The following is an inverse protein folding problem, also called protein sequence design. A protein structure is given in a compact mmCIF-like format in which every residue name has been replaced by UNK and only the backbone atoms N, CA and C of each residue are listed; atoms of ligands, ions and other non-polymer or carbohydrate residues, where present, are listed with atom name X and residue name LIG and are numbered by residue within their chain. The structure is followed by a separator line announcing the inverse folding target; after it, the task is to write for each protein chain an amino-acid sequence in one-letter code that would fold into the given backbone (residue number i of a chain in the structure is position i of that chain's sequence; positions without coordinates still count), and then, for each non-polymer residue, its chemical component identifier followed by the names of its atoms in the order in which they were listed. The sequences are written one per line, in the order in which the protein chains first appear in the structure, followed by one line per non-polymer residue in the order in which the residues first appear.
data_IF_400534961353
#
_entry.id   IF_400534961353
#
_cell.length_a   1.000
_cell.length_b   1.000
_cell.length_c   1.000
_cell.angle_alpha   90.00
_cell.angle_beta   90.00
_cell.angle_gamma   90.00
#
_symmetry.space_group_name_H-M   'P 1'
#
loop_
_entity.id
_entity.type
_entity.pdbx_description
1 polymer ?
#
# COMPACT_ATOMS: atom_id res chain seq x y z
N UNK A 1 -17.85 12.81 -4.55
CA UNK A 1 -18.17 13.90 -4.33
C UNK A 1 -19.43 14.67 -4.24
N UNK A 2 -20.82 13.76 -4.42
CA UNK A 2 -21.92 14.40 -4.38
C UNK A 2 -22.53 13.61 -3.05
N UNK A 3 -22.02 13.39 -2.32
CA UNK A 3 -22.90 13.27 -0.81
C UNK A 3 -23.39 14.05 -0.28
N UNK A 4 -22.34 15.59 -0.65
CA UNK A 4 -23.38 16.55 0.50
C UNK A 4 -24.40 17.10 -0.38
N UNK A 5 -24.59 16.80 -1.58
CA UNK A 5 -26.02 17.49 -2.53
C UNK A 5 -27.23 16.64 -1.52
N UNK A 6 -27.26 15.27 -1.07
CA UNK A 6 -28.61 15.20 -0.01
C UNK A 6 -27.94 16.06 1.22
N UNK A 7 -27.51 16.30 1.62
CA UNK A 7 -27.17 17.19 2.90
C UNK A 7 -27.30 18.85 2.75
N UNK A 8 -27.66 19.15 1.24
CA UNK A 8 -27.25 20.32 0.56
C UNK A 8 -26.55 21.73 1.03
N UNK A 9 -25.51 20.92 1.10
CA UNK A 9 -23.98 21.24 0.91
C UNK A 9 -23.86 21.46 -0.89
N UNK A 10 -24.06 22.06 -1.03
CA UNK A 10 -23.17 22.88 -3.03
C UNK A 10 -21.87 21.57 -3.31
N UNK A 11 -21.92 21.61 -4.95
CA UNK A 11 -20.41 21.02 -5.14
C UNK A 11 -19.35 21.47 -4.50
N UNK A 12 -18.39 20.67 -3.64
CA UNK A 12 -17.67 21.41 -3.14
C UNK A 12 -16.30 21.38 -3.81
N UNK A 13 -15.96 22.42 -4.69
CA UNK A 13 -14.97 22.44 -5.22
C UNK A 13 -13.54 21.67 -4.97
N UNK A 14 -13.35 20.46 -5.61
CA UNK A 14 -12.19 19.46 -5.34
C UNK A 14 -10.79 20.08 -4.41
N UNK A 15 -10.39 21.37 -4.97
CA UNK A 15 -8.99 21.83 -4.26
C UNK A 15 -9.75 22.01 -2.62
N UNK A 16 -11.05 22.33 -2.44
CA UNK A 16 -11.58 22.61 -1.53
C UNK A 16 -11.59 21.23 -0.48
N UNK A 17 -12.64 20.27 -1.00
CA UNK A 17 -11.96 18.92 -0.47
C UNK A 17 -11.12 18.44 -0.08
N UNK A 18 -10.03 18.58 -0.88
CA UNK A 18 -8.40 17.95 -1.03
C UNK A 18 -7.99 19.38 0.36
N UNK A 19 -8.06 20.01 0.51
CA UNK A 19 -7.86 20.94 1.91
C UNK A 19 -8.57 20.72 3.08
N UNK A 20 -9.68 20.55 2.93
CA UNK A 20 -10.75 19.71 3.54
C UNK A 20 -10.11 18.72 4.39
N UNK A 21 -9.92 17.62 3.75
CA UNK A 21 -8.96 16.36 3.71
C UNK A 21 -7.49 16.40 4.83
N UNK A 22 -6.88 17.23 4.17
CA UNK A 22 -5.86 17.92 4.25
C UNK A 22 -5.95 17.98 6.27
N UNK A 23 -6.89 19.01 6.65
CA UNK A 23 -7.22 20.07 7.44
C UNK A 23 -7.38 18.76 8.75
N UNK A 24 -8.04 18.13 8.49
CA UNK A 24 -8.94 16.61 8.74
C UNK A 24 -7.66 15.94 9.12
N UNK A 25 -6.83 15.14 8.51
CA UNK A 25 -5.57 14.98 9.01
C UNK A 25 -4.77 15.37 9.50
N UNK A 26 -4.55 16.43 9.27
CA UNK A 26 -3.40 17.31 10.01
C UNK A 26 -3.08 17.04 11.81
N UNK A 27 -4.06 17.27 12.55
CA UNK A 27 -4.06 16.70 13.53
C UNK A 27 -3.17 15.32 14.35
N UNK A 28 -3.18 14.40 13.30
CA UNK A 28 -2.95 13.41 13.36
C UNK A 28 -1.12 13.57 12.84
N UNK A 29 -1.20 13.48 11.68
CA UNK A 29 -0.06 13.61 11.31
C UNK A 29 1.38 14.60 11.99
N UNK A 30 0.75 15.93 12.99
CA UNK A 30 1.26 16.45 13.45
C UNK A 30 1.73 15.76 14.92
N UNK A 31 1.23 14.22 15.23
CA UNK A 31 1.82 13.78 16.40
C UNK A 31 2.90 13.54 16.82
N UNK A 32 3.93 13.53 17.47
CA UNK A 32 5.20 12.70 17.64
C UNK A 32 5.12 11.71 17.94
N UNK A 33 4.01 11.15 18.82
CA UNK A 33 4.39 9.64 19.44
C UNK A 33 3.74 8.91 19.05
N UNK A 34 4.16 7.62 18.89
CA UNK A 34 3.86 6.77 18.15
C UNK A 34 2.64 5.68 18.98
N UNK A 35 2.77 6.05 20.58
CA UNK A 35 1.71 5.16 21.28
C UNK A 35 0.26 5.59 20.93
N UNK A 36 -0.10 7.28 20.91
CA UNK A 36 -0.83 7.68 20.33
C UNK A 36 -1.51 7.09 18.97
N UNK A 37 -0.73 7.21 18.13
CA UNK A 37 -0.46 6.93 16.72
C UNK A 37 -1.33 4.91 16.62
N UNK A 38 -0.74 4.30 17.66
CA UNK A 38 -1.42 2.89 17.89
C UNK A 38 -3.23 2.90 17.10
N UNK A 39 -3.70 3.96 17.98
CA UNK A 39 -5.23 4.58 18.53
C UNK A 39 -5.62 4.39 16.75
N UNK A 40 -4.87 4.91 15.83
CA UNK A 40 -5.46 5.33 14.62
C UNK A 40 -5.39 3.70 13.70
N UNK A 41 -4.78 2.94 13.75
CA UNK A 41 -4.11 1.49 13.46
C UNK A 41 -5.24 1.05 13.53
N UNK A 42 -5.47 0.71 14.75
CA UNK A 42 -6.30 -0.07 15.33
C UNK A 42 -7.93 0.94 14.79
N UNK A 43 -7.87 1.92 14.85
CA UNK A 43 -9.31 2.47 14.33
C UNK A 43 -9.52 2.40 12.59
N UNK A 44 -7.93 2.53 12.27
CA UNK A 44 -7.86 1.75 10.60
C UNK A 44 -8.45 0.49 10.55
N UNK A 45 -7.83 -0.61 10.98
CA UNK A 45 -8.56 -2.10 11.61
C UNK A 45 -9.92 -2.45 11.45
N UNK A 46 -10.69 -1.54 12.30
CA UNK A 46 -11.85 -1.24 12.30
C UNK A 46 -12.64 -1.11 11.33
N UNK A 47 -12.63 0.23 10.74
CA UNK A 47 -12.92 0.68 9.36
C UNK A 47 -12.20 -0.12 8.19
N UNK A 48 -11.47 -0.86 8.15
CA UNK A 48 -11.27 -1.78 7.06
C UNK A 48 -11.88 -3.67 6.89
N UNK A 49 -12.29 -3.62 8.57
CA UNK A 49 -13.47 -4.87 8.15
C UNK A 49 -14.47 -4.14 8.13
N UNK A 50 -15.15 -3.18 8.54
CA UNK A 50 -16.50 -2.72 7.95
C UNK A 50 -16.22 -2.44 6.97
N UNK A 51 -15.73 -1.99 6.21
CA UNK A 51 -15.49 -1.35 4.59
C UNK A 51 -15.69 -2.88 3.70
N UNK A 52 -14.70 -3.88 4.09
CA UNK A 52 -15.00 -5.15 3.50
C UNK A 52 -16.00 -6.11 3.38
N UNK A 53 -16.83 -6.06 4.92
CA UNK A 53 -17.83 -6.54 5.16
C UNK A 53 -19.39 -5.92 4.07
N UNK A 54 -19.10 -4.63 4.16
CA UNK A 54 -20.13 -4.12 3.49
C UNK A 54 -20.01 -4.20 1.83
N UNK A 55 -18.89 -3.58 1.88
CA UNK A 55 -18.35 -3.96 0.12
C UNK A 55 -18.86 -5.33 -0.41
N UNK A 56 -18.22 -6.23 0.17
CA UNK A 56 -18.93 -7.84 -0.02
C UNK A 56 -19.95 -8.21 -0.15
N UNK A 57 -21.16 -7.30 1.43
CA UNK A 57 -22.29 -7.24 0.56
C UNK A 57 -22.91 -6.44 -0.54
N UNK A 58 -22.67 -5.80 -0.55
CA UNK A 58 -23.12 -5.10 -2.03
C UNK A 58 -22.69 -5.80 -3.29
N UNK A 59 -21.55 -6.37 -2.99
CA UNK A 59 -20.90 -6.92 -4.90
C UNK A 59 -21.54 -8.17 -4.62
N UNK A 60 -22.14 -9.12 -3.62
CA UNK A 60 -22.36 -10.06 -3.76
C UNK A 60 -23.75 -9.78 -4.02
N UNK A 61 -24.65 -8.94 -4.29
CA UNK A 61 -26.32 -9.10 -4.65
C UNK A 61 -26.16 -9.33 -5.79
N UNK A 62 -27.57 -10.32 -6.09
CA UNK A 62 -27.35 -10.80 -7.21
C UNK A 62 -27.91 -9.98 -8.31
N UNK A 63 -27.16 -10.08 -9.22
CA UNK A 63 -27.35 -8.86 -10.30
C UNK A 63 -28.02 -9.76 -11.93
N UNK A 64 -28.55 -9.44 -12.56
CA UNK A 64 -29.31 -10.06 -13.77
C UNK A 64 -27.88 -10.63 -14.74
N UNK A 65 -28.29 -11.60 -14.68
CA UNK A 65 -27.17 -12.70 -15.17
C UNK A 65 -26.52 -11.93 -16.39
N UNK A 66 -26.17 -11.11 -16.83
CA UNK A 66 -25.47 -10.72 -18.04
C UNK A 66 -24.78 -9.73 -17.83
N UNK A 67 -24.33 -9.07 -16.57
CA UNK A 67 -23.64 -7.83 -16.13
C UNK A 67 -21.84 -8.60 -15.81
N UNK A 68 -21.88 -9.80 -16.82
CA UNK A 68 -20.12 -9.59 -17.00
C UNK A 68 -20.02 -8.47 -17.92
N UNK A 69 -18.76 -7.95 -17.86
CA UNK A 69 -18.41 -7.14 -18.91
C UNK A 69 -18.03 -7.55 -20.02
N UNK A 70 -18.97 -7.28 -21.43
CA UNK A 70 -18.73 -8.34 -22.18
C UNK A 70 -17.38 -8.64 -22.63
N UNK A 71 -17.30 -10.00 -22.51
CA UNK A 71 -15.95 -10.64 -22.60
C UNK A 71 -14.84 -10.07 -23.38
N UNK A 72 -15.52 -9.36 -24.73
CA UNK A 72 -14.37 -8.70 -25.89
C UNK A 72 -13.70 -7.36 -24.99
N UNK A 73 -14.14 -6.69 -23.62
CA UNK A 73 -13.47 -5.81 -23.12
C UNK A 73 -11.89 -6.23 -22.68
N UNK A 74 -12.15 -7.52 -21.55
CA UNK A 74 -11.30 -7.61 -20.93
C UNK A 74 -10.08 -8.55 -21.75
N UNK A 75 -10.68 -9.06 -23.02
CA UNK A 75 -9.60 -10.14 -23.65
C UNK A 75 -9.28 -9.50 -25.13
N UNK A 76 -9.60 -8.13 -25.29
CA UNK A 76 -9.30 -7.46 -26.40
C UNK A 76 -8.01 -6.55 -26.67
N UNK A 77 -7.30 -6.30 -25.56
CA UNK A 77 -6.31 -5.72 -25.20
C UNK A 77 -5.14 -6.22 -23.91
N UNK A 78 -4.94 -7.71 -23.44
CA UNK A 78 -4.51 -8.05 -22.26
C UNK A 78 -3.12 -7.93 -22.00
N UNK A 79 -2.70 -7.11 -23.35
CA UNK A 79 -0.62 -6.58 -22.39
C UNK A 79 -0.86 -5.42 -21.88
N UNK A 80 -1.58 -4.58 -22.51
CA UNK A 80 -2.10 -3.38 -22.34
C UNK A 80 -2.27 -3.17 -20.64
N UNK A 81 -3.57 -3.87 -20.70
CA UNK A 81 -4.44 -3.91 -19.43
C UNK A 81 -3.68 -4.75 -18.37
N UNK A 82 -2.84 -5.51 -18.42
CA UNK A 82 -1.80 -6.34 -17.54
C UNK A 82 -0.44 -5.31 -17.31
N UNK A 83 -0.58 -4.70 -18.35
CA UNK A 83 1.18 -3.53 -17.98
C UNK A 83 0.13 -2.39 -17.21
N UNK A 84 -0.45 -2.01 -17.11
CA UNK A 84 -1.61 -0.97 -16.52
C UNK A 84 -1.80 -1.47 -15.20
N UNK A 85 -2.02 -2.75 -14.73
CA UNK A 85 -2.59 -3.65 -13.68
C UNK A 85 -1.79 -3.62 -13.22
N UNK A 86 -0.56 -4.05 -13.45
CA UNK A 86 0.96 -4.64 -12.93
C UNK A 86 1.59 -4.01 -11.98
N UNK A 87 1.82 -2.27 -11.78
CA UNK A 87 1.92 -1.98 -10.76
C UNK A 87 1.01 -1.35 -9.56
N UNK A 88 -0.07 -1.74 -9.92
CA UNK A 88 -1.08 -1.48 -9.08
C UNK A 88 -1.35 -2.58 -7.91
N UNK A 89 -0.89 -3.93 -8.59
CA UNK A 89 -0.98 -4.84 -7.91
C UNK A 89 -0.01 -4.92 -7.33
N UNK A 90 1.68 -5.10 -8.01
CA UNK A 90 2.64 -4.97 -7.03
C UNK A 90 2.37 -3.98 -5.84
N UNK A 91 1.91 -2.43 -5.91
CA UNK A 91 1.76 -2.24 -4.64
C UNK A 91 0.64 -2.58 -3.40
N UNK A 92 -0.50 -2.85 -4.30
CA UNK A 92 -1.30 -3.73 -3.11
C UNK A 92 -0.17 -4.51 -1.83
N UNK A 93 0.62 -5.52 -3.33
CA UNK A 93 1.33 -6.78 -2.40
C UNK A 93 2.82 -5.93 -1.69
N UNK A 94 3.23 -4.55 -1.42
CA UNK A 94 4.42 -4.28 -1.10
C UNK A 94 4.04 -4.17 0.13
N UNK A 95 4.05 -5.16 1.24
CA UNK A 95 4.52 -5.03 2.55
C UNK A 95 5.96 -5.35 3.01
N UNK A 96 6.88 -5.30 1.84
CA UNK A 96 8.20 -5.53 2.51
C UNK A 96 8.68 -4.73 3.64
N UNK A 97 8.64 -3.56 3.66
CA UNK A 97 9.09 -2.57 4.28
C UNK A 97 8.71 -2.55 6.13
N UNK A 98 7.47 -2.74 6.19
CA UNK A 98 6.65 -3.41 7.27
C UNK A 98 6.90 -4.61 7.83
N UNK A 99 6.80 -5.69 6.73
CA UNK A 99 7.05 -6.77 7.23
C UNK A 99 8.13 -7.64 8.05
N UNK A 100 9.34 -6.76 7.56
CA UNK A 100 10.67 -6.95 8.35
C UNK A 100 10.39 -6.75 9.83
N UNK A 101 9.38 -5.21 10.14
CA UNK A 101 9.39 -5.46 11.49
C UNK A 101 8.32 -6.16 12.24
N UNK A 102 7.57 -6.56 11.19
CA UNK A 102 6.81 -7.40 12.20
C UNK A 102 7.52 -9.16 12.46
N UNK A 103 8.19 -9.20 11.66
CA UNK A 103 9.45 -10.56 12.19
C UNK A 103 10.36 -10.24 12.81
N UNK A 104 10.83 -9.14 13.49
CA UNK A 104 11.66 -9.05 14.19
C UNK A 104 11.34 -9.14 15.57
N UNK A 105 9.99 -8.33 15.70
CA UNK A 105 9.11 -9.04 16.76
C UNK A 105 8.63 -10.23 17.40
N UNK A 106 8.73 -11.07 16.37
CA UNK A 106 8.54 -12.60 16.34
C UNK A 106 9.47 -13.24 16.76
N UNK A 107 10.84 -12.73 16.27
CA UNK A 107 12.37 -13.37 16.76
C UNK A 107 12.54 -12.44 17.94
N UNK A 108 11.51 -11.30 18.44
CA UNK A 108 12.56 -10.88 19.99
C UNK A 108 11.21 -11.77 21.44
N UNK A 109 10.82 -12.30 20.90
CA UNK A 109 9.76 -13.44 22.05
C UNK A 109 10.66 -14.29 22.05
N UNK A 110 11.30 -14.63 23.72
CA UNK A 110 12.46 -15.07 23.68
C UNK A 110 11.46 -16.97 24.07
N UNK A 111 11.82 -17.64 23.26
CA UNK A 111 11.18 -19.55 23.74
C UNK A 111 11.46 -19.28 25.27
N UNK A 112 10.34 -19.64 26.26
CA UNK A 112 10.08 -19.53 26.96
C UNK A 112 11.53 -20.18 28.13
N UNK A 113 12.28 -19.63 28.91
CA UNK A 113 13.08 -19.86 29.43
C UNK A 113 12.70 -20.83 30.81
N UNK A 114 13.17 -22.01 29.98
CA UNK A 114 12.27 -23.23 30.75
C UNK A 114 12.93 -24.04 30.10
N UNK A 115 14.64 -24.95 30.39
CA UNK A 115 14.69 -26.18 30.85
C UNK A 115 16.21 -25.92 30.03
N UNK A 116 16.81 -26.53 31.69
CA UNK A 116 18.31 -26.11 31.53
C UNK A 116 19.44 -27.03 30.62
N UNK A 117 19.80 -26.36 29.17
CA UNK A 117 20.22 -27.39 28.62
C UNK A 117 22.21 -26.78 28.97
N UNK A 118 22.84 -27.48 29.77
CA UNK A 118 23.72 -26.95 30.25
C UNK A 118 25.34 -27.27 29.43
N UNK A 119 26.06 -26.64 28.64
CA UNK A 119 27.35 -26.50 28.23
C UNK A 119 27.80 -27.66 27.02
N UNK A 120 27.78 -27.08 25.89
CA UNK A 120 27.93 -27.56 24.63
C UNK A 120 27.16 -27.43 23.14
N UNK A 121 28.60 -27.02 22.27
CA UNK A 121 28.11 -26.14 21.03
C UNK A 121 27.22 -25.08 20.63
N UNK A 122 27.27 -24.02 21.38
CA UNK A 122 26.81 -22.46 21.17
C UNK A 122 26.58 -22.57 19.57
N UNK A 123 27.61 -22.86 18.75
CA UNK A 123 27.72 -22.31 17.46
C UNK A 123 26.95 -23.42 16.27
N UNK A 124 26.44 -24.41 16.82
CA UNK A 124 25.97 -25.20 15.74
C UNK A 124 24.13 -24.97 16.01
N UNK A 125 23.98 -24.67 17.61
CA UNK A 125 22.97 -24.24 17.94
C UNK A 125 22.06 -22.77 17.35
N UNK A 126 22.91 -22.02 17.03
CA UNK A 126 22.60 -20.58 15.96
C UNK A 126 22.61 -20.81 14.38
N UNK A 127 22.74 -22.04 14.39
CA UNK A 127 22.02 -22.16 12.71
C UNK A 127 20.99 -22.60 12.85
N UNK A 128 20.60 -23.96 13.71
CA UNK A 128 19.18 -24.36 13.58
C UNK A 128 18.10 -23.39 14.36
N UNK A 129 18.83 -22.67 14.47
CA UNK A 129 17.88 -21.34 15.30
C UNK A 129 16.80 -20.51 13.98
N UNK A 130 18.04 -19.68 12.91
CA UNK A 130 18.17 -19.37 12.26
C UNK A 130 17.20 -19.99 10.96
N UNK A 131 17.27 -21.00 10.98
CA UNK A 131 17.01 -21.59 9.70
C UNK A 131 15.47 -21.90 9.79
N UNK A 132 14.98 -22.12 11.22
CA UNK A 132 13.65 -22.49 11.66
C UNK A 132 12.79 -21.25 11.59
N UNK A 133 13.78 -19.89 12.01
CA UNK A 133 12.89 -18.86 12.16
C UNK A 133 12.72 -18.64 10.61
N UNK A 134 13.42 -18.45 9.52
CA UNK A 134 13.27 -17.96 8.42
C UNK A 134 12.10 -19.15 7.91
N UNK A 135 11.93 -20.49 7.87
CA UNK A 135 10.82 -21.61 7.25
C UNK A 135 9.40 -20.72 8.34
N UNK A 136 9.76 -20.57 9.54
CA UNK A 136 8.32 -19.87 10.11
C UNK A 136 8.11 -18.41 9.46
N UNK A 137 8.99 -17.73 9.26
CA UNK A 137 8.66 -16.34 8.34
C UNK A 137 8.00 -16.59 7.00
N UNK A 138 8.76 -17.53 6.43
CA UNK A 138 7.96 -17.77 5.00
C UNK A 138 6.49 -18.31 4.76
N UNK A 139 6.31 -19.18 5.90
CA UNK A 139 5.06 -19.94 6.27
C UNK A 139 4.13 -18.95 6.52
N UNK A 140 4.37 -18.25 7.27
CA UNK A 140 3.19 -16.57 7.82
C UNK A 140 2.95 -15.88 6.95
N UNK A 141 4.44 -15.43 5.83
CA UNK A 141 4.28 -14.47 4.87
C UNK A 141 3.42 -14.96 3.61
N UNK A 142 3.64 -16.53 3.58
CA UNK A 142 3.04 -17.05 2.27
C UNK A 142 1.52 -17.59 2.57
N UNK A 143 1.14 -17.50 3.69
CA UNK A 143 -0.20 -17.72 4.58
C UNK A 143 -1.20 -16.20 4.11
N UNK A 144 -0.50 -15.27 4.68
CA UNK A 144 -0.67 -14.10 4.77
C UNK A 144 -0.84 -13.36 3.20
N UNK A 145 0.01 -13.71 2.00
CA UNK A 145 -0.11 -13.67 1.16
C UNK A 145 -1.34 -14.29 0.28
N UNK A 146 -1.22 -15.20 0.36
CA UNK A 146 -2.54 -16.26 0.37
C UNK A 146 -3.67 -15.81 0.45
N UNK A 147 -4.16 -15.45 1.67
CA UNK A 147 -5.46 -14.77 2.41
C UNK A 147 -5.83 -13.46 1.52
N UNK A 148 -4.69 -12.56 1.63
CA UNK A 148 -4.65 -11.52 0.73
C UNK A 148 -5.75 -11.29 -0.33
N UNK A 149 -4.48 -12.39 -1.34
CA UNK A 149 -4.67 -12.79 -2.80
C UNK A 149 -6.38 -13.20 -3.28
N UNK A 150 -6.59 -14.23 -2.34
CA UNK A 150 -7.92 -15.08 -2.12
C UNK A 150 -9.12 -13.37 -1.92
N UNK A 151 -8.82 -12.78 -0.90
CA UNK A 151 -9.73 -11.60 -0.45
C UNK A 151 -9.82 -10.33 -1.93
N UNK A 152 -9.07 -10.15 -2.39
CA UNK A 152 -8.42 -9.23 -3.64
C UNK A 152 -9.28 -9.63 -4.91
N UNK A 153 -9.01 -11.31 -5.45
CA UNK A 153 -9.48 -11.72 -6.40
C UNK A 153 -11.00 -11.82 -6.09
N UNK A 154 -11.47 -12.45 -4.90
CA UNK A 154 -12.97 -12.48 -5.03
C UNK A 154 -13.66 -10.88 -5.10
N UNK A 155 -13.39 -10.30 -4.48
CA UNK A 155 -13.81 -8.81 -4.50
C UNK A 155 -13.88 -8.37 -6.00
N UNK A 156 -12.50 -8.34 -6.34
CA UNK A 156 -12.54 -7.97 -7.67
C UNK A 156 -13.33 -8.49 -8.97
N UNK A 157 -13.56 -9.93 -8.48
CA UNK A 157 -13.88 -10.53 -9.93
C UNK A 157 -15.69 -10.59 -9.40
N UNK A 158 -15.97 -10.33 -8.60
CA UNK A 158 -17.40 -9.94 -8.05
C UNK A 158 -18.03 -8.49 -8.36
N UNK A 159 -17.17 -7.75 -7.89
CA UNK A 159 -17.39 -6.19 -8.90
C UNK A 159 -17.44 -6.07 -10.01
N UNK A 160 -16.08 -6.72 -11.05
CA UNK A 160 -16.74 -6.76 -12.35
C UNK A 160 -17.82 -7.56 -12.75
N UNK A 161 -18.04 -8.65 -12.15
CA UNK A 161 -19.75 -8.96 -12.25
C UNK A 161 -20.60 -8.29 -12.16
N UNK A 162 -20.73 -7.73 -11.12
CA UNK A 162 -21.68 -6.84 -10.43
C UNK A 162 -21.51 -5.75 -11.48
N UNK A 163 -20.66 -4.53 -11.87
CA UNK A 163 -20.48 -3.11 -12.14
C UNK A 163 -20.17 -3.31 -13.74
N UNK A 164 -19.87 -4.88 -14.62
CA UNK A 164 -19.70 -4.96 -15.92
C UNK A 164 -18.61 -3.68 -16.56
N UNK A 165 -18.65 -3.00 -17.61
CA UNK A 165 -17.81 -2.14 -17.85
C UNK A 165 -17.65 -0.92 -17.55
N UNK A 166 -18.48 -0.70 -16.59
CA UNK A 166 -18.63 0.67 -15.75
C UNK A 166 -17.54 0.48 -14.54
N UNK A 167 -17.18 -0.70 -14.39
CA UNK A 167 -16.50 -0.57 -13.10
C UNK A 167 -14.70 0.15 -13.18
N UNK A 168 -14.90 0.88 -12.41
CA UNK A 168 -14.08 2.33 -12.12
C UNK A 168 -13.11 2.18 -10.96
N UNK A 169 -11.43 2.24 -11.00
CA UNK A 169 -10.52 2.45 -10.30
C UNK A 169 -11.37 2.61 -8.77
N UNK A 170 -11.94 3.45 -8.46
CA UNK A 170 -12.55 3.63 -7.39
C UNK A 170 -14.18 2.99 -7.42
N UNK A 171 -14.29 2.02 -6.94
CA UNK A 171 -15.40 1.61 -6.53
C UNK A 171 -16.68 1.42 -6.21
N UNK A 172 -16.36 2.84 -4.90
CA UNK A 172 -16.82 3.78 -4.47
C UNK A 172 -17.53 4.61 -5.31
N UNK A 173 -17.43 4.65 -6.53
CA UNK A 173 -17.93 5.87 -7.56
C UNK A 173 -19.09 4.74 -8.16
N UNK A 174 -18.66 3.87 -8.46
CA UNK A 174 -19.82 2.76 -9.21
C UNK A 174 -20.75 2.05 -8.25
N UNK A 175 -20.92 2.10 -7.00
CA UNK A 175 -22.12 1.99 -5.78
C UNK A 175 -22.75 3.44 -5.67
N UNK A 176 -22.26 4.11 -6.20
CA UNK A 176 -23.30 5.58 -5.58
C UNK A 176 -24.45 5.46 -7.26
N UNK A 177 -23.81 5.36 -8.37
CA UNK A 177 -24.67 5.25 -9.74
C UNK A 177 -26.02 4.18 -8.96
N UNK A 178 -25.42 3.07 -8.55
CA UNK A 178 -26.39 2.02 -8.47
C UNK A 178 -27.42 2.06 -7.20
N UNK A 179 -28.54 2.48 -8.07
CA UNK A 179 -29.98 2.73 -7.30
C UNK A 179 -29.82 2.80 -5.70
N UNK A 180 -29.38 4.16 -5.08
CA UNK A 180 -29.37 4.81 -3.73
C UNK A 180 -30.48 4.55 -2.55
N UNK A 181 -31.62 4.26 -3.46
CA UNK A 181 -33.12 4.05 -2.88
C UNK A 181 -33.51 2.75 -1.77
N UNK A 182 -32.35 1.75 -1.84
CA UNK A 182 -32.26 0.51 -0.78
C UNK A 182 -31.63 0.33 -0.04
N UNK A 183 -30.65 1.12 0.12
CA UNK A 183 -29.39 0.59 0.03
C UNK A 183 -27.87 1.94 1.06
N UNK A 184 -28.89 3.35 1.04
CA UNK A 184 -28.09 4.24 1.25
C UNK A 184 -27.45 3.94 2.37
N UNK A 185 -27.89 4.02 3.54
CA UNK A 185 -27.07 3.37 4.69
C UNK A 185 -25.76 2.64 4.56
N UNK A 186 -25.90 1.63 4.05
CA UNK A 186 -24.81 0.35 3.59
C UNK A 186 -23.59 1.63 2.19
N UNK A 187 -23.66 2.72 1.96
CA UNK A 187 -23.21 3.21 1.18
C UNK A 187 -22.44 4.49 1.90
N UNK A 188 -23.11 4.82 2.80
CA UNK A 188 -22.93 6.00 3.95
C UNK A 188 -22.06 5.47 4.85
N UNK A 189 -22.07 4.01 5.15
CA UNK A 189 -21.03 3.39 5.76
C UNK A 189 -19.89 3.02 5.19
N UNK A 190 -20.03 2.33 3.70
CA UNK A 190 -18.72 2.25 3.17
C UNK A 190 -18.02 3.69 2.99
N UNK A 191 -18.64 4.70 2.25
CA UNK A 191 -17.98 5.93 2.58
C UNK A 191 -17.23 6.50 3.54
N UNK A 192 -17.78 6.42 5.05
CA UNK A 192 -17.68 6.72 6.38
C UNK A 192 -16.09 6.01 6.78
N UNK A 193 -16.11 4.72 6.49
CA UNK A 193 -15.47 3.89 6.54
C UNK A 193 -14.04 3.60 5.70
N UNK A 194 -14.36 4.02 4.06
CA UNK A 194 -13.17 4.93 3.81
C UNK A 194 -12.51 5.84 4.13
N UNK A 195 -13.42 6.82 4.55
CA UNK A 195 -12.38 7.83 4.86
C UNK A 195 -11.90 7.74 5.82
N UNK A 196 -12.66 7.33 7.23
CA UNK A 196 -11.70 6.96 7.89
C UNK A 196 -10.65 6.33 7.85
N UNK A 197 -10.52 5.15 7.29
CA UNK A 197 -9.23 4.07 6.99
C UNK A 197 -8.51 5.40 6.05
N UNK A 198 -8.58 6.39 5.22
CA UNK A 198 -7.58 6.98 4.37
C UNK A 198 -6.63 7.98 5.67
N UNK A 199 -8.15 8.72 6.13
CA UNK A 199 -7.58 9.66 7.08
C UNK A 199 -6.57 9.65 7.90
N UNK A 200 -6.66 8.12 8.78
CA UNK A 200 -5.82 7.60 10.08
C UNK A 200 -4.97 6.72 9.33
N UNK A 201 -4.92 6.08 8.00
CA UNK A 201 -3.64 5.43 7.28
C UNK A 201 -2.38 6.97 6.99
N UNK A 202 -3.32 8.02 6.65
CA UNK A 202 -1.82 8.92 6.34
C UNK A 202 -1.16 9.40 7.58
N UNK A 203 -2.20 9.67 8.95
CA UNK A 203 -1.42 10.15 9.73
C UNK A 203 -0.48 9.07 10.63
N UNK A 204 -0.79 8.25 10.63
CA UNK A 204 0.20 6.57 10.80
C UNK A 204 1.33 6.31 10.34
N UNK A 205 0.91 6.66 9.20
CA UNK A 205 2.44 6.34 7.93
C UNK A 205 3.32 8.03 7.90
N UNK A 206 2.32 9.01 8.12
CA UNK A 206 3.48 10.29 8.67
C UNK A 206 4.63 10.28 9.55
N UNK A 207 4.55 9.22 10.26
CA UNK A 207 5.49 9.03 11.25
C UNK A 207 6.55 8.29 11.05
N UNK A 208 6.30 7.25 10.63
CA UNK A 208 7.59 6.43 9.50
C UNK A 208 8.21 7.45 8.70
N UNK A 209 7.77 7.78 7.75
CA UNK A 209 7.90 8.74 6.90
C UNK A 209 9.03 10.09 7.35
N UNK A 210 8.94 10.54 8.28
CA UNK A 210 9.69 11.64 9.05
C UNK A 210 10.82 10.67 9.45
N UNK A 211 10.78 9.69 9.96
CA UNK A 211 11.54 9.00 10.49
C UNK A 211 12.68 8.73 9.19
N UNK A 212 12.30 7.92 8.71
CA UNK A 212 13.15 7.65 6.99
C UNK A 212 13.75 9.36 6.43
N UNK A 213 12.74 9.99 6.10
CA UNK A 213 13.39 11.20 5.77
C UNK A 213 14.46 12.00 6.46
N UNK A 214 14.26 11.95 7.97
CA UNK A 214 15.41 12.39 8.82
C UNK A 214 17.08 11.39 8.42
N UNK A 215 16.98 10.17 8.63
CA UNK A 215 17.70 9.10 8.24
C UNK A 215 18.35 9.17 6.92
N UNK A 216 17.64 9.43 5.81
CA UNK A 216 18.33 10.51 4.61
C UNK A 216 19.06 11.30 4.79
N UNK A 217 18.66 12.33 5.61
CA UNK A 217 18.91 13.64 5.61
C UNK A 217 20.29 13.39 6.09
N UNK A 218 20.63 12.70 7.11
CA UNK A 218 21.63 12.19 7.91
C UNK A 218 22.85 11.75 7.16
N UNK A 219 22.26 10.64 5.92
CA UNK A 219 23.32 9.94 4.82
C UNK A 219 23.87 10.93 4.19
N UNK A 220 23.10 11.78 3.58
CA UNK A 220 23.64 12.39 2.28
C UNK A 220 24.48 13.85 3.14
N UNK A 221 25.08 13.41 4.29
CA UNK A 221 25.73 14.77 5.04
C UNK A 221 24.96 15.98 5.06
N UNK A 222 23.58 16.27 4.73
CA UNK A 222 23.22 17.28 4.82
C UNK A 222 22.95 17.43 6.53
N UNK A 223 23.18 16.73 7.42
CA UNK A 223 24.05 17.39 8.82
C UNK A 223 24.34 16.53 9.49
N UNK A 224 25.20 17.57 9.78
CA UNK A 224 26.78 17.01 11.29
C UNK A 224 25.83 16.19 12.39
N UNK A 225 26.48 15.02 12.50
CA UNK A 225 26.14 13.84 13.59
C UNK A 225 26.01 14.35 15.24
N UNK A 226 26.39 16.17 15.75
CA UNK A 226 26.60 15.69 17.03
C UNK A 226 25.72 16.70 17.79
N UNK A 227 24.34 16.34 17.53
CA UNK A 227 23.23 16.52 17.96
C UNK A 227 21.70 15.82 17.96
N UNK A 228 21.27 15.44 19.14
CA UNK A 228 20.65 14.75 19.64
C UNK A 228 19.08 14.12 19.71
N UNK A 229 18.38 15.67 19.09
CA UNK A 229 17.10 15.72 18.89
C UNK A 229 16.82 16.35 17.33
N UNK A 230 15.95 16.15 16.59
CA UNK A 230 15.18 17.15 15.50
C UNK A 230 14.86 17.77 15.79
N UNK A 231 14.52 19.14 15.52
CA UNK A 231 13.75 20.23 16.01
C UNK A 231 12.57 20.18 15.87
N UNK A 232 11.83 20.44 16.44
CA UNK A 232 10.57 20.46 16.46
C UNK A 232 10.10 21.30 14.92
N UNK A 233 10.36 22.31 14.60
CA UNK A 233 10.10 23.05 13.63
C UNK A 233 10.34 22.00 12.31
N UNK A 234 11.52 22.01 12.49
CA UNK A 234 11.67 20.78 10.92
C UNK A 234 11.00 19.91 10.68
N UNK A 235 10.73 18.74 11.89
CA UNK A 235 9.54 18.43 11.89
C UNK A 235 8.33 18.77 11.23
N UNK A 236 7.58 19.70 12.14
CA UNK A 236 6.94 20.37 11.17
C UNK A 236 7.03 21.18 9.71
N UNK A 237 8.27 21.45 9.44
CA UNK A 237 8.46 21.83 7.77
C UNK A 237 8.43 20.23 6.87
N UNK A 238 8.56 19.52 7.33
CA UNK A 238 8.63 18.11 6.29
C UNK A 238 7.00 17.89 6.33
N UNK A 239 6.51 17.96 7.68
CA UNK A 239 4.88 17.95 7.72
C UNK A 239 3.93 18.33 6.65
N UNK A 240 4.43 19.77 7.08
CA UNK A 240 3.72 20.83 6.14
C UNK A 240 4.02 20.01 4.61
N UNK A 241 4.91 19.91 4.18
CA UNK A 241 5.59 20.01 3.08
C UNK A 241 4.95 18.22 2.30
N UNK A 242 4.68 17.60 2.88
CA UNK A 242 3.95 16.35 2.79
C UNK A 242 2.30 16.68 2.30
N UNK A 243 1.90 17.39 3.39
CA UNK A 243 0.67 17.93 3.49
C UNK A 243 0.08 18.63 2.41
N UNK A 244 0.81 19.25 1.60
CA UNK A 244 1.03 20.65 0.59
C UNK A 244 1.11 19.62 -0.52
N UNK A 245 1.86 18.52 -0.68
CA UNK A 245 2.06 17.67 -1.68
C UNK A 245 1.12 16.81 -1.72
N UNK A 246 0.31 16.28 -0.81
CA UNK A 246 -0.67 15.45 -0.81
C UNK A 246 -2.12 16.47 -1.38
N UNK A 247 -2.06 17.61 -1.27
CA UNK A 247 -3.23 18.56 -1.56
C UNK A 247 -3.10 18.92 -3.12
N UNK A 248 -1.80 18.91 -3.62
CA UNK A 248 -1.48 19.07 -4.70
C UNK A 248 -1.75 18.07 -5.40
N UNK A 249 -1.60 16.86 -5.50
CA UNK A 249 -1.59 15.36 -5.64
C UNK A 249 -2.91 15.24 -5.78
N UNK A 250 -4.20 15.58 -5.06
CA UNK A 250 -5.60 15.13 -4.99
C UNK A 250 -6.13 16.48 -6.10
N UNK A 251 -5.33 17.47 -5.95
CA UNK A 251 -5.92 18.79 -6.84
C UNK A 251 -5.46 18.33 -8.67
N UNK A 252 -4.74 17.86 -8.93
CA UNK A 252 -3.95 17.33 -10.08
C UNK A 252 -4.15 15.99 -10.72
N UNK A 253 -4.84 15.27 -9.66
CA UNK A 253 -4.82 13.66 -9.94
C UNK A 253 -6.57 13.26 -9.81
N UNK A 254 -6.92 13.18 -11.11
CA UNK A 254 -8.45 12.87 -11.05
C UNK A 254 -8.84 10.94 -11.06
N UNK A 255 -7.92 10.41 -10.88
CA UNK A 255 -7.89 9.36 -11.22
C UNK A 255 -6.70 8.49 -9.83
N UNK A 256 -7.85 8.04 -8.91
CA UNK A 256 -6.71 7.30 -7.72
C UNK A 256 -5.98 6.04 -8.65
N UNK A 257 -6.73 5.48 -9.73
CA UNK A 257 -5.46 4.39 -10.62
C UNK A 257 -4.37 5.30 -10.67
N UNK A 258 -4.20 6.39 -11.20
CA UNK A 258 -2.89 6.65 -12.01
C UNK A 258 -1.80 7.08 -10.43
N UNK A 259 -2.30 7.52 -9.24
CA UNK A 259 -1.71 7.39 -8.26
C UNK A 259 -1.24 6.46 -7.68
N UNK A 260 -1.83 5.99 -8.00
CA UNK A 260 -1.01 3.66 -7.58
C UNK A 260 -0.48 3.26 -8.88
N UNK A 261 -0.71 3.74 -9.83
CA UNK A 261 0.59 3.21 -11.12
C UNK A 261 1.67 3.51 -10.69
N UNK A 262 1.59 5.20 -10.60
CA UNK A 262 2.91 5.73 -10.12
C UNK A 262 3.51 5.58 -9.17
N UNK A 263 3.37 5.45 -8.31
CA UNK A 263 3.36 4.85 -6.50
C UNK A 263 3.60 3.37 -6.74
N UNK A 264 3.03 2.30 -7.33
CA UNK A 264 3.50 1.17 -7.54
C UNK A 264 4.67 1.06 -8.42
N UNK A 265 5.07 1.75 -9.72
CA UNK A 265 5.73 1.40 -10.26
C UNK A 265 7.25 1.85 -9.62
N UNK A 266 7.38 3.28 -8.58
CA UNK A 266 8.47 3.20 -8.17
C UNK A 266 8.31 2.35 -6.60
N UNK A 267 7.69 2.04 -5.93
CA UNK A 267 7.78 1.19 -4.84
C UNK A 267 7.73 -0.42 -4.94
N UNK A 268 7.08 -0.95 -5.85
CA UNK A 268 7.12 -2.30 -6.28
C UNK A 268 8.30 -2.63 -7.51
N UNK A 269 8.68 -1.92 -8.06
CA UNK A 269 10.18 -2.24 -8.94
C UNK A 269 11.03 -1.57 -8.34
N UNK A 270 11.31 -0.77 -7.52
CA UNK A 270 12.78 -0.46 -7.03
C UNK A 270 12.65 -1.28 -6.03
N UNK A 271 12.03 -1.04 -4.72
CA UNK A 271 11.92 -1.56 -3.50
C UNK A 271 11.55 -3.11 -3.08
N UNK A 272 11.02 -3.81 -4.39
CA UNK A 272 10.35 -5.52 -4.35
C UNK A 272 11.53 -5.87 -5.55
N UNK A 273 11.91 -5.56 -6.11
CA UNK A 273 12.78 -6.27 -7.80
C UNK A 273 13.77 -6.00 -7.89
N UNK A 274 14.45 -4.64 -7.61
CA UNK A 274 15.75 -3.88 -8.07
C UNK A 274 16.85 -3.97 -6.52
N UNK A 275 16.07 -3.64 -5.90
CA UNK A 275 17.23 -3.39 -4.53
C UNK A 275 17.58 -4.76 -4.01
N UNK A 276 16.59 -5.87 -3.98
CA UNK A 276 16.77 -7.16 -3.17
C UNK A 276 17.77 -7.64 -4.30
N UNK A 277 17.67 -7.85 -5.42
CA UNK A 277 18.30 -8.43 -6.78
C UNK A 277 19.36 -7.77 -6.76
N UNK A 278 19.47 -6.35 -6.37
CA UNK A 278 21.17 -5.81 -6.85
C UNK A 278 22.03 -5.72 -5.29
N UNK A 279 21.44 -5.97 -4.17
CA UNK A 279 21.75 -6.64 -2.74
C UNK A 279 22.37 -7.88 -2.98
N UNK A 280 21.49 -8.79 -3.61
CA UNK A 280 21.89 -10.48 -3.39
C UNK A 280 23.09 -10.56 -4.63
N UNK A 281 22.75 -10.03 -5.67
CA UNK A 281 24.08 -9.81 -6.39
C UNK A 281 25.17 -9.54 -5.63
N UNK A 282 25.27 -8.30 -4.94
CA UNK A 282 26.47 -8.06 -4.19
C UNK A 282 27.23 -8.88 -3.48
N UNK A 283 26.28 -9.68 -2.70
CA UNK A 283 26.46 -10.43 -1.63
C UNK A 283 26.98 -12.00 -2.45
N UNK A 284 26.13 -11.95 -3.57
CA UNK A 284 26.59 -13.64 -4.20
C UNK A 284 28.01 -13.41 -4.52
N UNK A 285 28.64 -12.01 -5.18
CA UNK A 285 29.93 -11.75 -5.77
C UNK A 285 30.79 -11.70 -4.32
N UNK A 286 30.83 -12.27 -3.28
CA UNK A 286 31.33 -12.58 -2.08
C UNK A 286 31.53 -14.13 -1.87
N UNK A 287 30.25 -14.90 -2.65
CA UNK A 287 30.16 -16.44 -1.85
C UNK A 287 30.08 -17.33 -3.07
N UNK A 288 30.83 -18.36 -3.37
CA UNK A 288 31.15 -19.44 -4.27
C UNK A 288 30.12 -20.05 -4.48
N UNK A 289 28.99 -19.50 -4.21
CA UNK A 289 27.67 -19.94 -5.16
C UNK A 289 26.79 -19.24 -6.10
N UNK A 290 27.74 -20.18 -7.28
CA UNK A 290 27.80 -18.80 -8.50
C UNK A 290 26.34 -19.52 -9.44
N UNK A 291 25.22 -20.45 -8.89
CA UNK A 291 24.15 -20.93 -9.21
C UNK A 291 23.11 -20.25 -9.34
N UNK A 292 23.05 -19.19 -8.24
CA UNK A 292 21.60 -18.52 -7.63
C UNK A 292 21.48 -17.15 -8.55
N UNK A 293 23.34 -16.62 -8.95
CA UNK A 293 23.25 -15.12 -9.69
C UNK A 293 22.57 -14.94 -10.76
N UNK A 294 21.74 -16.36 -11.83
CA UNK A 294 21.41 -15.92 -12.69
C UNK A 294 20.04 -15.50 -12.57
N UNK A 295 19.05 -16.15 -11.79
CA UNK A 295 18.00 -15.83 -11.31
C UNK A 295 17.26 -14.58 -10.66
N UNK A 296 19.08 -14.46 -9.78
CA UNK A 296 18.54 -12.24 -9.25
C UNK A 296 19.21 -11.87 -10.52
N UNK A 297 19.27 -11.78 -11.43
CA UNK A 297 20.04 -10.97 -12.60
C UNK A 297 18.73 -11.14 -13.32
N UNK A 298 17.94 -11.78 -13.71
CA UNK A 298 16.62 -11.91 -14.01
C UNK A 298 15.65 -11.30 -13.23
N UNK A 299 15.87 -11.57 -12.06
CA UNK A 299 14.60 -10.72 -11.37
C UNK A 299 15.42 -9.44 -11.15
N UNK A 300 16.43 -8.51 -11.18
CA UNK A 300 16.83 -7.13 -11.53
C UNK A 300 16.21 -6.36 -12.60
N UNK A 301 16.62 -7.55 -13.63
CA UNK A 301 16.88 -6.95 -14.97
C UNK A 301 15.21 -6.75 -15.51
N UNK A 302 14.38 -7.55 -14.96
CA UNK A 302 12.61 -7.32 -15.43
C UNK A 302 12.28 -6.55 -14.42
N UNK A 303 12.82 -6.06 -13.38
CA UNK A 303 12.06 -5.08 -12.44
C UNK A 303 12.52 -3.82 -12.90
N UNK A 304 13.98 -3.62 -13.52
CA UNK A 304 14.27 -2.38 -14.51
C UNK A 304 13.26 -2.06 -16.31
N UNK A 305 13.07 -3.38 -16.38
CA UNK A 305 12.46 -3.08 -17.75
C UNK A 305 10.95 -2.85 -17.75
N UNK A 306 10.31 -3.13 -16.20
CA UNK A 306 9.08 -3.38 -16.05
C UNK A 306 9.09 -1.62 -15.25
N UNK A 307 10.13 -0.62 -14.88
CA UNK A 307 10.31 0.07 -14.32
C UNK A 307 9.77 1.21 -16.02
N UNK A 308 10.78 1.01 -16.23
CA UNK A 308 10.61 1.58 -18.15
C UNK A 308 9.46 1.65 -18.77
N UNK A 309 8.87 0.29 -18.78
CA UNK A 309 7.91 -0.02 -19.86
C UNK A 309 6.40 1.22 -18.89
N UNK A 310 6.22 0.95 -17.50
CA UNK A 310 5.62 1.83 -16.80
C UNK A 310 5.93 3.53 -16.90
N UNK A 311 6.94 3.80 -16.99
CA UNK A 311 7.31 5.02 -16.67
C UNK A 311 6.89 5.74 -18.29
N UNK A 312 7.35 4.93 -19.26
CA UNK A 312 6.78 5.84 -20.95
C UNK A 312 5.51 5.36 -20.97
N UNK A 313 4.50 4.33 -20.67
CA UNK A 313 3.48 4.43 -20.49
C UNK A 313 2.79 5.61 -19.72
N UNK A 314 3.19 6.26 -18.55
CA UNK A 314 2.54 7.18 -17.77
C UNK A 314 3.03 8.46 -18.53
N UNK A 315 4.04 8.44 -19.46
CA UNK A 315 4.62 9.33 -20.10
C UNK A 315 3.32 9.41 -21.20
N UNK A 316 2.84 8.64 -21.97
CA UNK A 316 2.08 8.33 -22.94
C UNK A 316 0.67 8.88 -22.74
N UNK A 317 0.38 8.72 -21.33
CA UNK A 317 -1.01 9.10 -20.70
C UNK A 317 -0.89 10.19 -20.48
N UNK A 318 0.05 10.75 -19.94
CA UNK A 318 0.56 12.30 -19.71
C UNK A 318 0.10 12.88 -21.15
N UNK A 319 0.85 13.19 -22.06
CA UNK A 319 0.48 13.55 -23.32
C UNK A 319 -0.39 12.99 -24.33
N UNK A 320 -1.20 12.63 -23.78
CA UNK A 320 -2.51 12.59 -24.57
C UNK A 320 -3.83 12.68 -24.04
N UNK A 321 -2.82 14.01 -23.12
CA UNK A 321 -4.44 14.89 -22.59
C UNK A 321 -3.89 16.38 -22.53
N UNK A 322 -2.89 16.34 -23.14
CA UNK A 322 -2.23 18.05 -23.59
C UNK A 322 -2.98 18.05 -25.32
#
# INVERSE_FOLDING_TARGET
MELMHDFGFGIIPRPMAALLAAVLCAPGMFQRSLKKVSVYSKLCLMAAVVFSLVLASLVFVPTEMDALASQKVLWVKPAENILAAWPIFGYLFAVQPGGVMVFSKLEARPSRPGLGRQGGSQQEEGEGAASTLQEARRHVSGVAYGIALTIATVIGLAACKRFGETTQGNILVNCHESRALFWGGAITALQLSSAVMLLGSAAFMMVPFRFAFFEVLKLTGARSQASEEVPASLQQQVTLGVLCLMVLVATLCDNISTVYRVGGTFATQVFAFILPGAFALKLSSRSEARGQTLGLLAVTAFGVFALLFCVMDLFSDATSRF
#
